data_IF_937173855812
#
_entry.id   IF_937173855812
#
_cell.length_a   1.000
_cell.length_b   1.000
_cell.length_c   1.000
_cell.angle_alpha   90.00
_cell.angle_beta   90.00
_cell.angle_gamma   90.00
#
_symmetry.space_group_name_H-M   'P 1'
#
loop_
_entity.id
_entity.type
_entity.pdbx_description
1 polymer ?
#
# COMPACT_ATOMS: atom_id res chain seq x y z
N UNK A 1 -13.72 -50.02 12.02
CA UNK A 1 -14.37 -49.36 11.24
C UNK A 1 -13.16 -48.18 10.52
N UNK A 2 -14.18 -47.96 9.14
CA UNK A 2 -13.21 -47.32 8.11
C UNK A 2 -13.27 -46.40 7.94
N UNK A 3 -12.68 -44.85 7.84
CA UNK A 3 -12.43 -43.41 7.28
C UNK A 3 -11.10 -43.71 6.10
N UNK A 4 -11.39 -43.74 5.31
CA UNK A 4 -12.17 -42.58 4.04
C UNK A 4 -11.30 -41.63 4.48
N UNK A 5 -10.17 -40.95 3.78
CA UNK A 5 -9.70 -41.04 2.52
C UNK A 5 -8.26 -40.76 2.38
N UNK A 6 -7.82 -42.00 1.15
CA UNK A 6 -6.64 -41.81 0.60
C UNK A 6 -6.65 -40.03 -0.05
N UNK A 7 -5.80 -39.41 0.80
CA UNK A 7 -5.47 -37.63 -0.10
C UNK A 7 -4.41 -38.37 -1.20
N UNK A 8 -4.87 -38.88 -2.30
CA UNK A 8 -4.28 -39.00 -3.27
C UNK A 8 -4.13 -37.30 -4.38
N UNK A 9 -3.03 -36.59 -3.87
CA UNK A 9 -2.28 -35.35 -4.76
C UNK A 9 -2.77 -34.56 -3.56
N UNK A 10 -1.61 -34.23 -2.66
CA UNK A 10 -1.14 -33.04 -1.53
C UNK A 10 -0.98 -31.41 -2.12
N UNK A 11 -0.88 -31.56 -3.25
CA UNK A 11 -0.48 -30.64 -4.14
C UNK A 11 -0.68 -29.09 -4.01
N UNK A 12 -2.23 -29.44 -4.77
CA UNK A 12 -3.32 -28.64 -4.98
C UNK A 12 -4.46 -27.95 -3.98
N UNK A 13 -4.80 -28.62 -3.41
CA UNK A 13 -5.16 -28.34 -2.07
C UNK A 13 -4.32 -27.59 -1.01
N UNK A 14 -3.24 -27.78 -0.95
CA UNK A 14 -2.22 -26.59 -0.13
C UNK A 14 -1.41 -26.36 -0.69
N UNK A 15 -1.46 -25.69 -1.47
CA UNK A 15 -1.33 -24.40 -2.14
C UNK A 15 -1.97 -23.70 -2.15
N UNK A 16 -3.66 -24.02 -2.73
CA UNK A 16 -4.94 -23.20 -2.60
C UNK A 16 -4.85 -22.72 -0.57
N UNK A 17 -4.96 -23.99 0.42
CA UNK A 17 -4.95 -23.19 1.46
C UNK A 17 -3.95 -21.88 2.26
N UNK A 18 -2.57 -22.46 1.37
CA UNK A 18 -1.71 -21.24 1.22
C UNK A 18 -1.47 -19.79 0.62
N UNK A 19 -2.73 -20.02 -0.43
CA UNK A 19 -3.18 -18.57 -0.80
C UNK A 19 -4.17 -18.03 -0.33
N UNK A 20 -5.09 -18.66 0.48
CA UNK A 20 -6.12 -18.22 1.26
C UNK A 20 -5.19 -17.27 2.72
N UNK A 21 -4.63 -18.32 2.95
CA UNK A 21 -4.19 -17.65 4.11
C UNK A 21 -3.43 -16.25 4.21
N UNK A 22 -2.51 -16.23 2.63
CA UNK A 22 -2.23 -15.25 2.38
C UNK A 22 -3.36 -14.15 1.82
N UNK A 23 -4.09 -14.09 0.90
CA UNK A 23 -5.20 -13.10 1.16
C UNK A 23 -5.61 -13.03 2.52
N UNK A 24 -5.40 -14.09 3.28
CA UNK A 24 -6.50 -12.78 5.10
C UNK A 24 -5.76 -12.16 5.98
N UNK A 25 -3.90 -12.21 5.34
CA UNK A 25 -2.91 -11.87 5.94
C UNK A 25 -2.80 -10.33 5.21
N UNK A 26 -3.41 -10.06 3.85
CA UNK A 26 -3.56 -8.86 3.11
C UNK A 26 -4.46 -8.08 3.23
N UNK A 27 -6.11 -9.03 3.87
CA UNK A 27 -7.19 -8.61 4.22
C UNK A 27 -7.97 -8.99 5.23
N UNK A 28 -7.18 -8.51 6.86
CA UNK A 28 -8.53 -9.09 7.61
C UNK A 28 -9.84 -8.63 7.83
N UNK A 29 -10.29 -9.10 8.03
CA UNK A 29 -11.84 -9.02 7.98
C UNK A 29 -12.54 -8.42 6.56
N UNK A 30 -11.86 -8.92 5.89
CA UNK A 30 -12.26 -8.61 3.88
C UNK A 30 -11.49 -7.12 3.69
N UNK A 31 -10.89 -6.29 5.01
CA UNK A 31 -10.49 -5.12 4.17
C UNK A 31 -9.10 -5.00 3.51
N UNK A 32 -9.02 -4.65 2.29
CA UNK A 32 -7.69 -4.40 1.71
C UNK A 32 -6.45 -3.31 2.42
N UNK A 33 -5.23 -4.10 2.32
CA UNK A 33 -4.49 -3.11 2.84
C UNK A 33 -3.58 -3.14 1.88
N UNK A 34 -4.03 -1.74 0.95
CA UNK A 34 -2.85 -1.81 -0.21
C UNK A 34 -2.08 -1.25 0.07
N UNK A 35 -1.36 -0.58 1.65
CA UNK A 35 0.28 -0.62 1.74
C UNK A 35 0.93 -1.20 1.94
N UNK A 36 0.31 -2.25 2.50
CA UNK A 36 1.38 -3.47 2.60
C UNK A 36 1.82 -4.23 2.09
N UNK A 37 1.08 -4.21 0.37
CA UNK A 37 1.45 -4.96 -0.31
C UNK A 37 2.64 -4.58 -1.41
N UNK A 38 3.34 -3.52 -0.95
CA UNK A 38 4.63 -2.94 -1.41
C UNK A 38 5.88 -3.79 -1.06
N UNK A 39 5.29 -4.17 -0.02
CA UNK A 39 6.20 -5.28 0.34
C UNK A 39 7.16 -6.04 -0.37
N UNK A 40 6.00 -6.86 -1.27
CA UNK A 40 5.80 -7.99 -2.78
C UNK A 40 6.86 -7.53 -4.04
N UNK A 41 7.67 -8.25 -4.73
CA UNK A 41 8.17 -7.62 -5.70
C UNK A 41 7.31 -7.37 -6.87
N UNK A 42 7.52 -6.31 -7.74
CA UNK A 42 6.70 -6.17 -8.94
C UNK A 42 6.52 -7.43 -9.90
N UNK A 43 6.16 -7.30 -10.13
CA UNK A 43 5.47 -8.51 -11.83
C UNK A 43 6.49 -8.20 -12.60
N UNK A 44 6.89 -7.29 -12.58
CA UNK A 44 8.37 -7.33 -13.60
C UNK A 44 9.64 -7.66 -13.15
N UNK A 45 9.65 -7.49 -12.01
CA UNK A 45 10.71 -8.37 -11.53
C UNK A 45 10.73 -9.66 -11.52
N UNK A 46 9.69 -10.41 -11.13
CA UNK A 46 9.25 -11.45 -11.27
C UNK A 46 8.95 -12.54 -12.67
N UNK A 47 9.16 -11.15 -13.70
CA UNK A 47 9.06 -11.92 -15.11
C UNK A 47 10.40 -11.91 -15.48
N UNK A 48 11.51 -11.65 -14.89
CA UNK A 48 13.23 -10.99 -15.27
C UNK A 48 13.96 -12.36 -14.23
N UNK A 49 13.18 -12.83 -13.42
CA UNK A 49 13.87 -14.01 -12.35
C UNK A 49 12.86 -15.51 -12.65
N UNK A 50 11.89 -15.27 -13.08
CA UNK A 50 11.26 -16.51 -13.18
C UNK A 50 10.53 -17.14 -14.83
N UNK A 51 10.45 -15.43 -15.51
CA UNK A 51 10.37 -15.43 -17.00
C UNK A 51 8.51 -15.73 -17.32
N UNK A 52 8.28 -14.77 -18.44
CA UNK A 52 7.09 -14.00 -18.84
C UNK A 52 6.10 -15.80 -18.69
N UNK A 53 6.26 -16.65 -18.78
CA UNK A 53 5.62 -17.86 -19.80
C UNK A 53 4.94 -18.55 -17.77
N UNK A 54 6.02 -18.26 -17.13
CA UNK A 54 5.66 -18.88 -15.92
C UNK A 54 4.47 -17.90 -15.18
N UNK A 55 4.97 -16.56 -15.62
CA UNK A 55 3.81 -15.64 -14.56
C UNK A 55 2.96 -15.38 -15.23
N UNK A 56 2.51 -15.96 -16.43
CA UNK A 56 1.43 -15.90 -17.24
C UNK A 56 0.92 -17.02 -17.14
N UNK A 57 0.72 -18.31 -16.84
CA UNK A 57 0.28 -19.49 -16.27
C UNK A 57 0.13 -19.13 -14.61
N UNK A 58 0.51 -18.75 -13.77
CA UNK A 58 -0.03 -18.12 -12.71
C UNK A 58 -0.87 -17.05 -12.73
N UNK A 59 -1.35 -16.02 -12.90
CA UNK A 59 -2.19 -15.46 -13.75
C UNK A 59 -3.73 -16.25 -14.58
N UNK A 60 -2.84 -17.05 -15.19
CA UNK A 60 -4.50 -17.42 -15.62
C UNK A 60 -4.81 -18.82 -14.98
N UNK A 61 -4.23 -19.33 -13.90
CA UNK A 61 -4.69 -20.44 -12.41
C UNK A 61 -5.44 -19.36 -11.36
N UNK A 62 -5.10 -17.94 -11.39
CA UNK A 62 -5.95 -17.16 -10.20
C UNK A 62 -7.07 -16.68 -11.21
N UNK A 63 -7.17 -16.48 -12.47
CA UNK A 63 -8.42 -16.08 -12.98
C UNK A 63 -9.49 -17.51 -13.04
N UNK A 64 -8.54 -18.59 -13.38
CA UNK A 64 -9.28 -19.96 -13.08
C UNK A 64 -10.07 -20.20 -12.03
N UNK A 65 -9.24 -19.95 -10.97
CA UNK A 65 -9.58 -20.32 -9.64
C UNK A 65 -10.70 -18.80 -9.16
N UNK A 66 -10.78 -17.81 -9.35
CA UNK A 66 -12.28 -16.74 -9.79
C UNK A 66 -13.15 -17.32 -10.66
N UNK A 67 -13.08 -17.62 -11.37
CA UNK A 67 -14.27 -17.99 -12.51
C UNK A 67 -15.00 -19.17 -11.85
N UNK A 68 -14.03 -20.08 -10.81
CA UNK A 68 -14.76 -21.30 -10.76
C UNK A 68 -15.06 -21.09 -9.48
N UNK A 69 -14.72 -20.10 -9.07
CA UNK A 69 -15.62 -19.55 -7.39
C UNK A 69 -17.10 -19.22 -7.60
N UNK A 70 -17.39 -18.59 -8.95
CA UNK A 70 -18.70 -17.84 -9.29
C UNK A 70 -19.30 -18.34 -9.80
N UNK A 71 -20.62 -18.51 -9.52
CA UNK A 71 -21.82 -19.56 -9.93
C UNK A 71 -22.53 -18.28 -11.24
N UNK A 72 -21.58 -18.41 -12.65
CA UNK A 72 -22.44 -17.72 -13.42
C UNK A 72 -23.20 -18.41 -15.11
N UNK A 73 -24.28 -18.14 -15.43
CA UNK A 73 -24.54 -18.44 -16.66
C UNK A 73 -23.50 -18.84 -17.53
N UNK A 74 -23.08 -17.83 -17.86
CA UNK A 74 -21.83 -17.60 -18.85
C UNK A 74 -20.30 -17.17 -18.73
N UNK A 75 -19.83 -18.49 -18.10
CA UNK A 75 -18.32 -18.26 -17.55
C UNK A 75 -17.33 -18.08 -18.92
N UNK A 76 -15.88 -17.63 -18.59
CA UNK A 76 -15.07 -17.63 -19.66
C UNK A 76 -14.81 -19.00 -19.73
N UNK A 77 -13.93 -19.17 -21.23
CA UNK A 77 -13.47 -20.10 -21.75
C UNK A 77 -12.05 -19.99 -21.14
N UNK A 78 -10.99 -21.00 -21.33
CA UNK A 78 -9.73 -21.43 -21.00
C UNK A 78 -9.21 -20.26 -21.81
N UNK A 79 -9.14 -20.09 -23.11
CA UNK A 79 -8.65 -19.13 -24.03
C UNK A 79 -8.85 -18.08 -23.53
N UNK A 80 -10.14 -17.67 -23.35
CA UNK A 80 -10.54 -16.35 -22.71
C UNK A 80 -9.76 -15.94 -21.69
N UNK A 81 -9.73 -16.89 -21.12
CA UNK A 81 -8.53 -16.79 -19.50
C UNK A 81 -7.14 -16.68 -19.71
N UNK A 82 -6.48 -17.37 -20.91
CA UNK A 82 -5.23 -16.84 -21.36
C UNK A 82 -5.02 -15.88 -21.58
N UNK A 83 -6.13 -14.96 -22.79
CA UNK A 83 -6.23 -13.84 -23.47
C UNK A 83 -5.92 -12.40 -22.17
N UNK A 84 -7.01 -12.73 -21.08
CA UNK A 84 -7.08 -11.82 -19.84
C UNK A 84 -6.26 -12.14 -19.26
N UNK A 85 -5.48 -13.00 -19.03
CA UNK A 85 -3.92 -13.22 -18.00
C UNK A 85 -3.23 -12.43 -19.00
N UNK A 86 -2.76 -12.48 -20.28
CA UNK A 86 -2.11 -11.59 -21.19
C UNK A 86 -2.04 -10.09 -21.15
N UNK A 87 -3.34 -9.50 -21.04
CA UNK A 87 -3.83 -8.49 -21.22
C UNK A 87 -3.51 -7.95 -19.81
N UNK A 88 -3.59 -8.68 -18.70
CA UNK A 88 -3.24 -7.89 -17.93
C UNK A 88 -1.64 -8.15 -17.22
N UNK A 89 -1.41 -9.26 -17.71
CA UNK A 89 0.25 -8.67 -17.48
C UNK A 89 1.06 -8.14 -18.39
N UNK A 90 0.44 -7.20 -19.65
CA UNK A 90 1.09 -6.32 -20.17
C UNK A 90 0.63 -5.13 -20.43
N UNK A 91 -0.33 -4.81 -19.57
CA UNK A 91 -1.14 -3.32 -18.80
C UNK A 91 -0.72 -2.87 -17.54
N UNK A 92 0.43 -4.02 -16.82
CA UNK A 92 -0.40 -3.63 -15.08
C UNK A 92 1.24 -4.08 -14.78
N UNK A 93 2.29 -3.01 -14.93
CA UNK A 93 3.67 -3.53 -14.96
C UNK A 93 4.25 -2.95 -13.36
N UNK A 94 3.29 -2.28 -13.00
CA UNK A 94 3.59 -1.63 -11.64
C UNK A 94 2.95 -2.64 -10.40
N UNK A 95 2.01 -3.60 -11.39
CA UNK A 95 0.96 -4.44 -10.31
C UNK A 95 1.93 -5.44 -9.36
N UNK A 96 1.31 -5.90 -9.02
CA UNK A 96 2.44 -7.66 -7.88
C UNK A 96 1.25 -8.45 -7.88
N UNK A 97 1.77 -9.92 -7.46
CA UNK A 97 0.93 -11.11 -7.53
C UNK A 97 -0.18 -10.56 -6.93
N UNK A 98 -0.09 -10.19 -5.27
CA UNK A 98 -0.50 -10.22 -4.38
C UNK A 98 -1.90 -8.88 -5.19
N UNK A 99 -1.43 -7.76 -5.70
CA UNK A 99 -2.45 -7.02 -5.80
C UNK A 99 -3.69 -7.52 -6.83
N UNK A 100 -3.48 -8.61 -7.47
CA UNK A 100 -4.41 -9.46 -8.25
C UNK A 100 -5.17 -10.58 -7.15
N UNK A 101 -4.80 -10.78 -6.35
CA UNK A 101 -5.19 -11.87 -5.40
C UNK A 101 -6.06 -11.14 -4.32
N UNK A 102 -5.86 -9.89 -4.07
CA UNK A 102 -6.97 -8.28 -3.46
C UNK A 102 -8.00 -8.53 -4.45
N UNK A 103 -7.60 -8.09 -5.31
CA UNK A 103 -8.52 -7.95 -6.53
C UNK A 103 -9.65 -9.08 -6.70
N UNK A 104 -9.23 -10.01 -7.11
CA UNK A 104 -10.23 -11.33 -7.10
C UNK A 104 -11.27 -11.33 -5.89
N UNK A 105 -9.93 -11.56 -5.05
CA UNK A 105 -10.72 -11.58 -3.33
C UNK A 105 -11.83 -10.48 -3.03
N UNK A 106 -11.68 -9.32 -3.36
CA UNK A 106 -12.96 -8.10 -3.32
C UNK A 106 -14.05 -8.28 -4.20
N UNK A 107 -13.85 -8.84 -5.30
CA UNK A 107 -14.65 -9.30 -6.70
C UNK A 107 -15.87 -10.22 -6.52
N UNK A 108 -14.78 -11.55 -5.70
CA UNK A 108 -15.41 -12.71 -4.79
C UNK A 108 -16.62 -11.80 -4.14
N UNK A 109 -16.61 -11.11 -3.17
CA UNK A 109 -17.19 -10.21 -2.00
C UNK A 109 -18.21 -9.04 -2.83
N UNK A 110 -18.17 -8.96 -4.04
CA UNK A 110 -19.19 -7.98 -4.99
C UNK A 110 -18.88 -6.81 -4.39
N UNK A 111 -18.17 -6.27 -4.53
CA UNK A 111 -17.35 -5.11 -3.60
C UNK A 111 -16.92 -3.87 -5.18
N UNK A 112 -16.35 -4.96 -5.80
CA UNK A 112 -15.88 -3.99 -7.05
C UNK A 112 -16.73 -3.96 -8.22
N UNK A 113 -17.26 -4.73 -8.75
CA UNK A 113 -18.44 -4.89 -9.92
C UNK A 113 -19.36 -5.55 -9.48
N UNK A 114 -20.10 -5.29 -9.75
CA UNK A 114 -21.75 -6.23 -9.92
C UNK A 114 -21.61 -7.50 -11.04
N UNK A 115 -21.45 -8.28 -10.60
CA UNK A 115 -21.21 -9.47 -11.59
C UNK A 115 -22.87 -10.27 -11.83
N UNK A 116 -23.48 -9.89 -12.30
CA UNK A 116 -24.55 -10.54 -13.08
C UNK A 116 -24.33 -11.97 -13.62
N UNK A 117 -24.64 -12.26 -15.10
CA UNK A 117 -25.17 -13.75 -15.69
C UNK A 117 -23.75 -13.89 -15.89
N UNK A 118 -22.96 -12.80 -16.13
CA UNK A 118 -21.73 -13.51 -17.12
C UNK A 118 -20.35 -12.91 -16.77
N UNK A 119 -19.58 -13.76 -16.95
CA UNK A 119 -18.19 -13.01 -16.62
C UNK A 119 -17.40 -13.31 -18.32
N UNK A 120 -16.87 -12.21 -18.75
CA UNK A 120 -15.91 -11.77 -19.59
C UNK A 120 -14.99 -10.99 -19.87
N UNK A 121 -13.92 -10.49 -20.59
CA UNK A 121 -12.75 -9.92 -20.31
C UNK A 121 -13.08 -8.03 -19.96
N UNK A 122 -14.09 -7.84 -20.59
CA UNK A 122 -14.55 -6.17 -19.90
C UNK A 122 -14.69 -6.34 -18.81
N UNK A 123 -15.70 -7.56 -18.09
CA UNK A 123 -15.51 -7.69 -16.84
C UNK A 123 -14.44 -7.55 -15.91
N UNK A 124 -13.71 -8.52 -16.12
CA UNK A 124 -12.60 -8.28 -15.53
C UNK A 124 -11.34 -7.00 -15.72
N UNK A 125 -11.74 -6.49 -17.08
CA UNK A 125 -11.10 -5.07 -16.83
C UNK A 125 -12.02 -4.06 -15.82
N UNK A 126 -13.08 -4.17 -15.82
CA UNK A 126 -13.76 -3.30 -15.44
C UNK A 126 -13.47 -3.47 -13.50
N UNK A 127 -13.00 -4.62 -13.27
CA UNK A 127 -13.17 -4.93 -11.85
C UNK A 127 -11.40 -4.21 -11.55
N UNK A 128 -10.37 -4.05 -12.43
CA UNK A 128 -9.09 -4.15 -12.32
C UNK A 128 -8.89 -2.22 -12.39
N UNK A 129 -10.12 -1.62 -12.74
CA UNK A 129 -10.38 -0.26 -12.88
C UNK A 129 -10.29 0.29 -11.25
N UNK A 130 -11.61 -0.72 -11.06
CA UNK A 130 -12.40 0.10 -9.82
C UNK A 130 -10.66 -0.65 -8.59
N UNK A 131 -10.44 -1.40 -8.74
CA UNK A 131 -9.45 -1.79 -7.90
C UNK A 131 -8.17 -0.78 -7.91
N UNK A 132 -7.49 -0.71 -8.97
CA UNK A 132 -6.74 0.71 -9.40
C UNK A 132 -7.32 2.28 -8.43
N UNK A 133 -8.57 2.82 -8.87
CA UNK A 133 -8.92 3.92 -8.28
C UNK A 133 -9.08 3.43 -6.86
N UNK A 134 -9.41 2.90 -6.02
CA UNK A 134 -9.75 2.14 -4.64
C UNK A 134 -7.67 2.37 -3.94
N UNK A 135 -7.30 1.77 -5.13
CA UNK A 135 -5.63 1.62 -4.40
C UNK A 135 -5.26 3.38 -4.44
N UNK A 136 -5.20 3.81 -5.40
CA UNK A 136 -4.86 5.28 -5.84
C UNK A 136 -5.81 6.09 -4.65
N UNK A 137 -6.88 5.90 -4.42
CA UNK A 137 -7.51 6.57 -3.26
C UNK A 137 -6.91 6.68 -1.94
N UNK A 138 -6.47 5.47 -1.33
CA UNK A 138 -5.92 4.98 -0.21
C UNK A 138 -3.97 5.53 0.14
N UNK A 139 -4.07 5.68 -0.58
CA UNK A 139 -2.25 5.68 -1.04
C UNK A 139 -2.62 7.22 -1.36
N UNK A 140 -3.28 8.28 -1.79
CA UNK A 140 -3.65 9.55 -1.59
C UNK A 140 -4.13 10.21 -0.25
N UNK A 141 -4.48 9.59 0.23
CA UNK A 141 -5.35 9.38 1.56
C UNK A 141 -4.44 9.04 2.55
N UNK A 142 -3.25 8.41 2.55
CA UNK A 142 -2.32 8.42 3.65
C UNK A 142 -1.14 9.65 3.36
N UNK A 143 -1.29 9.77 2.22
CA UNK A 143 -0.15 11.37 2.15
C UNK A 143 -0.74 12.50 2.69
N UNK A 144 -2.22 12.94 2.58
CA UNK A 144 -2.94 13.65 2.90
C UNK A 144 -2.75 13.74 4.69
N UNK A 145 -3.30 11.96 5.08
CA UNK A 145 -3.11 12.24 6.71
C UNK A 145 -1.75 12.49 7.29
N UNK A 146 -0.59 12.01 6.21
CA UNK A 146 0.38 12.61 7.20
C UNK A 146 0.91 13.89 6.45
N UNK A 147 0.57 14.57 5.88
CA UNK A 147 0.56 16.39 5.89
C UNK A 147 -0.30 16.75 6.94
N UNK A 148 -1.35 16.49 6.72
CA UNK A 148 -2.04 17.32 8.07
C UNK A 148 -1.59 16.38 9.14
N UNK A 149 -0.97 16.02 9.58
CA UNK A 149 0.24 15.31 10.94
C UNK A 149 0.97 16.75 10.90
N UNK A 150 1.62 16.31 9.91
CA UNK A 150 3.24 17.31 10.01
C UNK A 150 2.52 19.12 10.14
N UNK A 151 1.35 19.37 9.61
CA UNK A 151 0.69 20.82 9.87
C UNK A 151 0.65 20.65 11.32
N UNK A 152 -0.30 19.83 11.82
CA UNK A 152 -0.25 19.73 12.99
C UNK A 152 0.62 20.31 14.33
N UNK A 153 1.77 19.41 13.83
CA UNK A 153 3.22 19.68 14.11
C UNK A 153 3.67 20.91 13.99
N UNK A 154 3.78 21.43 13.17
CA UNK A 154 4.28 22.98 12.02
C UNK A 154 4.00 24.17 12.99
N UNK A 155 2.19 23.70 14.17
CA UNK A 155 1.31 24.89 14.74
C UNK A 155 2.02 25.10 16.22
N UNK A 156 2.97 24.13 16.09
CA UNK A 156 3.71 24.93 17.73
C UNK A 156 4.71 26.17 17.63
N UNK A 157 5.10 26.37 15.92
CA UNK A 157 5.95 28.07 15.89
C UNK A 157 4.66 28.99 16.60
N UNK A 158 3.35 28.82 15.48
CA UNK A 158 2.37 29.55 16.00
C UNK A 158 1.89 29.90 17.21
N UNK A 159 2.40 28.62 18.27
CA UNK A 159 1.74 28.74 19.62
C UNK A 159 3.05 30.07 20.25
N UNK A 160 3.80 29.61 20.16
CA UNK A 160 4.88 30.61 20.78
C UNK A 160 4.49 31.80 20.08
N UNK A 161 3.63 32.35 19.10
CA UNK A 161 3.42 33.88 18.31
C UNK A 161 2.11 34.03 19.41
N UNK A 162 1.50 32.96 19.84
CA UNK A 162 0.14 33.63 20.98
C UNK A 162 0.63 33.27 22.52
N UNK A 163 1.86 33.60 22.72
CA UNK A 163 1.80 34.12 24.15
C UNK A 163 1.23 34.98 24.35
N UNK A 164 0.83 35.14 26.04
CA UNK A 164 0.30 35.97 26.64
C UNK A 164 1.75 37.48 26.50
N UNK A 165 0.76 38.54 25.98
CA UNK A 165 1.61 39.81 26.17
C UNK A 165 2.74 39.75 27.32
N UNK A 166 2.78 39.47 28.17
CA UNK A 166 3.89 39.52 29.49
C UNK A 166 4.46 38.40 29.41
N UNK A 167 4.31 37.06 28.63
CA UNK A 167 5.40 36.20 28.38
C UNK A 167 6.34 37.00 26.93
N UNK A 168 6.32 37.38 26.40
CA UNK A 168 6.80 38.26 24.97
C UNK A 168 7.79 38.77 25.45
N UNK A 169 7.43 40.10 26.86
CA UNK A 169 8.00 40.31 27.48
C UNK A 169 9.09 40.08 27.70
N UNK A 170 8.78 38.97 28.96
CA UNK A 170 10.07 38.43 29.46
C UNK A 170 11.30 37.91 28.22
N UNK A 171 10.34 37.27 27.61
CA UNK A 171 10.97 36.19 26.23
C UNK A 171 12.44 37.43 25.79
N UNK A 172 11.80 38.71 25.23
CA UNK A 172 12.54 39.73 24.50
C UNK A 172 13.37 40.54 25.55
N UNK A 173 12.95 40.32 26.94
CA UNK A 173 13.70 40.74 27.80
C UNK A 173 15.34 39.80 28.02
N UNK A 174 14.77 38.50 27.91
CA UNK A 174 15.84 37.29 28.14
C UNK A 174 17.07 37.44 26.78
N UNK A 175 16.53 37.63 25.63
CA UNK A 175 17.46 38.07 24.78
C UNK A 175 18.49 39.60 24.55
N UNK A 176 17.53 40.24 25.42
CA UNK A 176 18.47 41.34 25.89
C UNK A 176 19.71 41.19 27.21
N UNK A 177 19.12 40.54 28.14
CA UNK A 177 20.25 40.03 28.86
C UNK A 177 21.47 39.03 28.02
N UNK A 178 20.85 38.08 27.29
CA UNK A 178 22.06 37.42 26.72
C UNK A 178 22.57 37.92 25.95
N UNK A 179 21.88 39.06 24.94
CA UNK A 179 22.99 40.02 23.86
C UNK A 179 23.89 40.92 25.01
N UNK A 180 23.81 41.31 26.52
CA UNK A 180 24.82 42.22 26.96
C UNK A 180 25.54 41.18 27.54
N UNK A 181 24.98 40.13 27.93
CA UNK A 181 26.24 39.09 28.78
C UNK A 181 26.96 38.33 27.46
N UNK A 182 26.90 38.27 26.14
CA UNK A 182 27.94 38.03 25.28
C UNK A 182 28.83 39.13 25.01
N UNK A 183 27.98 40.46 24.60
CA UNK A 183 28.72 41.83 24.63
C UNK A 183 30.26 41.72 25.70
N UNK A 184 29.52 41.40 26.96
CA UNK A 184 30.51 41.41 28.31
C UNK A 184 31.14 40.31 27.89
N UNK A 185 31.28 39.38 27.65
CA UNK A 185 32.26 38.12 27.55
C UNK A 185 33.22 38.81 26.23
N UNK A 186 32.77 38.88 25.52
CA UNK A 186 33.55 39.55 24.17
C UNK A 186 34.80 40.71 24.92
N UNK A 187 34.10 41.58 24.74
CA UNK A 187 34.96 42.65 25.84
C UNK A 187 35.97 42.13 26.98
N UNK A 188 35.38 40.88 27.55
CA UNK A 188 36.70 40.22 28.48
C UNK A 188 37.43 39.61 27.69
N UNK A 189 37.16 39.03 27.39
CA UNK A 189 37.89 38.28 25.93
C UNK A 189 38.67 39.38 25.57
N UNK A 190 38.84 40.24 25.12
CA UNK A 190 39.61 41.47 24.10
C UNK A 190 40.90 41.84 25.51
N UNK A 191 40.27 42.37 26.56
CA UNK A 191 41.13 42.54 27.80
C UNK A 191 41.85 41.28 27.96
N UNK A 192 41.52 40.39 27.97
CA UNK A 192 43.04 39.12 28.41
C UNK A 192 43.74 39.24 26.98
N UNK A 193 43.15 38.91 26.10
CA UNK A 193 44.77 39.26 24.87
C UNK A 193 45.92 40.56 25.03
N UNK A 194 45.11 41.84 25.48
CA UNK A 194 45.90 42.91 25.72
C UNK A 194 46.80 43.04 27.03
N UNK A 195 46.51 42.11 27.47
CA UNK A 195 47.58 41.80 29.12
C UNK A 195 48.90 40.79 28.62
N UNK A 196 48.94 40.00 27.39
CA UNK A 196 50.14 39.78 26.76
C UNK A 196 50.89 39.55 25.77
N UNK A 197 50.83 40.73 25.48
CA UNK A 197 51.83 41.71 25.01
C UNK A 197 52.73 42.44 25.57
#
# INVERSE_FOLDING_TARGET
>A
MQCLIKLETPEKSDAKMELIALVSDLMPQGKPKYLEVIKYPMIRQLIETEGKKKMLAVLVLMIKDFCSSLNVVRNMNEDQMIEAAAMLLDECENFRLEDYMIMFSMAKRGELVKIMDRIDLQVITAMLDEYFTRRKLAAINKVDNEINRLDSIGNTTRQIENLHPDEAKLAAAGNGISAAIEALRVGLTDAVKNEKE
#
